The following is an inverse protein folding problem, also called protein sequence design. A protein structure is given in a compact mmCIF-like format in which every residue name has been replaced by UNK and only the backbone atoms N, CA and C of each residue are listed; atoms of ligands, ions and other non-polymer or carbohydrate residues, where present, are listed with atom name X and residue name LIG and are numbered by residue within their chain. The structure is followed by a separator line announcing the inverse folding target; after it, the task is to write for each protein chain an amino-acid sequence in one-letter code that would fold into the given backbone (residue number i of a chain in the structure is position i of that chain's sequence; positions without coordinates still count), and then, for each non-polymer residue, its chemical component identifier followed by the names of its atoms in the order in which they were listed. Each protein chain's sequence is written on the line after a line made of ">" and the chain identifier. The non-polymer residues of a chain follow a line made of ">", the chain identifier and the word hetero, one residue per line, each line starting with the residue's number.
data_IF_756445955661
#
_entry.id   IF_756445955661
#
_cell.length_a   1.000
_cell.length_b   1.000
_cell.length_c   1.000
_cell.angle_alpha   90.00
_cell.angle_beta   90.00
_cell.angle_gamma   90.00
#
_symmetry.space_group_name_H-M   'P 1'
#
loop_
_entity.id
_entity.type
_entity.pdbx_description
1 polymer ?
#
# COMPACT_ATOMS: atom_id res chain seq x y z
N UNK A 1 6.29 -13.59 -8.16
CA UNK A 1 6.81 -14.43 -6.93
C UNK A 1 5.85 -14.24 -6.06
N UNK A 2 4.71 -15.00 -5.73
CA UNK A 2 3.42 -14.22 -5.50
C UNK A 2 3.45 -15.49 -3.45
N UNK A 3 4.06 -16.05 -3.43
CA UNK A 3 4.41 -17.06 -1.84
C UNK A 3 4.99 -16.11 -0.94
N UNK A 4 5.82 -15.22 -1.32
CA UNK A 4 6.48 -14.23 -0.10
C UNK A 4 5.67 -12.71 0.68
N UNK A 5 4.68 -12.60 0.50
CA UNK A 5 3.23 -11.68 0.96
C UNK A 5 3.08 -12.48 2.92
N UNK A 6 3.33 -11.55 3.38
CA UNK A 6 3.19 -12.02 4.96
C UNK A 6 1.34 -12.27 4.70
N UNK A 7 1.26 -13.74 5.25
CA UNK A 7 -0.05 -14.34 5.46
C UNK A 7 -0.63 -13.89 5.99
N UNK A 8 -2.02 -13.65 5.61
CA UNK A 8 -2.98 -13.22 6.24
C UNK A 8 -3.75 -14.44 7.01
N UNK A 9 -4.80 -13.45 8.36
CA UNK A 9 -5.21 -14.64 8.78
C UNK A 9 -5.81 -15.78 8.39
N UNK A 10 -5.66 -17.14 8.31
CA UNK A 10 -6.19 -18.42 7.61
C UNK A 10 -5.10 -19.20 6.98
N UNK A 11 -3.87 -19.54 6.83
CA UNK A 11 -2.91 -20.27 6.86
C UNK A 11 -1.73 -20.28 7.43
N UNK A 12 -1.50 -20.96 8.68
CA UNK A 12 -0.62 -21.67 9.85
C UNK A 12 0.31 -20.12 10.03
N UNK A 13 0.20 -20.17 11.70
CA UNK A 13 0.89 -19.29 12.22
C UNK A 13 -0.01 -18.02 12.24
N UNK A 14 -0.55 -17.72 13.81
CA UNK A 14 -1.01 -16.61 13.46
C UNK A 14 -1.02 -14.38 13.59
N UNK A 15 -1.97 -14.03 13.18
CA UNK A 15 -1.54 -12.54 13.20
C UNK A 15 -0.82 -12.46 13.56
N UNK A 16 0.53 -11.56 14.01
CA UNK A 16 1.15 -10.93 15.41
C UNK A 16 0.67 -9.40 15.16
N UNK A 17 -0.33 -8.94 16.44
CA UNK A 17 -0.82 -7.58 16.64
C UNK A 17 0.30 -6.56 17.17
N UNK A 18 0.78 -6.00 16.37
CA UNK A 18 1.34 -4.63 16.27
C UNK A 18 1.13 -3.22 16.58
N UNK A 19 2.08 -2.46 16.97
CA UNK A 19 1.47 -1.60 17.59
C UNK A 19 1.01 -0.58 15.97
N UNK A 20 1.97 -0.55 14.60
CA UNK A 20 1.68 -0.61 13.48
C UNK A 20 -0.45 -0.75 13.38
N UNK A 21 -0.75 -1.80 13.59
CA UNK A 21 -1.42 -2.74 12.82
C UNK A 21 -2.77 -2.02 14.15
N UNK A 22 -2.55 -2.02 15.03
CA UNK A 22 -3.51 -0.88 16.27
C UNK A 22 -3.91 0.63 15.85
N UNK A 23 -3.06 0.97 15.28
CA UNK A 23 -3.16 1.94 14.83
C UNK A 23 -4.11 1.76 13.51
N UNK A 24 -3.92 1.07 12.52
CA UNK A 24 -4.65 0.67 11.57
C UNK A 24 -6.42 0.57 11.80
N UNK A 25 -6.46 -0.67 12.79
CA UNK A 25 -7.60 -0.81 13.62
C UNK A 25 -8.56 0.29 14.34
N UNK A 26 -8.29 1.23 15.25
CA UNK A 26 -8.42 2.30 15.62
C UNK A 26 -9.02 3.28 14.46
N UNK A 27 -8.38 3.74 13.00
CA UNK A 27 -8.76 4.13 12.56
C UNK A 27 -9.51 3.51 11.19
N UNK A 28 -9.79 2.37 11.05
CA UNK A 28 -10.39 2.03 10.45
C UNK A 28 -12.02 1.51 11.06
N UNK A 29 -12.19 1.17 12.35
CA UNK A 29 -12.98 1.24 13.14
C UNK A 29 -14.33 2.07 12.64
N UNK A 30 -14.14 3.53 12.26
CA UNK A 30 -15.28 4.42 11.87
C UNK A 30 -15.54 4.48 10.80
N UNK A 31 -15.04 3.68 9.94
CA UNK A 31 -15.44 3.83 8.08
C UNK A 31 -16.45 3.14 7.57
N UNK A 32 -17.40 2.43 8.33
CA UNK A 32 -18.74 2.01 7.96
C UNK A 32 -20.08 3.28 8.93
N UNK A 33 -19.27 3.96 9.51
CA UNK A 33 -20.25 5.25 10.15
C UNK A 33 -20.08 6.54 9.91
N UNK A 34 -18.86 6.52 9.36
CA UNK A 34 -18.20 7.96 8.89
C UNK A 34 -17.29 8.30 7.87
N UNK A 35 -17.75 8.88 6.93
CA UNK A 35 -17.48 9.11 5.61
C UNK A 35 -16.16 10.35 5.51
N UNK A 36 -15.71 10.30 4.26
CA UNK A 36 -14.52 11.47 4.02
C UNK A 36 -13.02 11.92 4.72
N UNK A 37 -13.20 10.20 4.96
CA UNK A 37 -11.71 9.87 5.72
C UNK A 37 -10.69 9.49 4.42
N UNK A 38 -9.55 10.12 4.51
CA UNK A 38 -8.14 10.00 3.42
C UNK A 38 -7.03 9.18 3.90
N UNK A 39 -6.95 7.76 4.34
CA UNK A 39 -5.95 7.21 4.82
C UNK A 39 -4.71 6.92 4.27
N UNK A 40 -3.69 7.13 4.13
CA UNK A 40 -2.22 7.15 3.65
C UNK A 40 -1.49 6.27 4.68
N UNK A 41 -0.97 4.65 3.71
CA UNK A 41 -0.57 3.90 4.62
C UNK A 41 0.88 3.70 4.05
N UNK A 42 1.64 4.54 4.87
CA UNK A 42 3.13 4.31 4.49
C UNK A 42 4.17 3.07 5.01
N UNK A 43 5.32 2.84 4.48
CA UNK A 43 6.13 2.18 4.88
C UNK A 43 7.05 1.78 4.21
N UNK A 44 8.39 1.27 4.77
CA UNK A 44 9.21 0.48 3.57
C UNK A 44 9.05 -0.70 2.86
N UNK A 45 9.32 -1.03 1.48
CA UNK A 45 9.09 -2.48 1.10
C UNK A 45 9.61 -3.48 2.34
N UNK A 46 8.55 -4.43 2.19
CA UNK A 46 8.96 -5.82 2.73
C UNK A 46 8.25 -5.37 4.51
N UNK A 47 7.39 -4.25 4.88
CA UNK A 47 7.05 -4.12 6.25
C UNK A 47 5.99 -5.04 6.33
N UNK A 48 5.34 -5.41 5.19
CA UNK A 48 4.37 -6.03 5.23
C UNK A 48 2.76 -5.05 5.78
N UNK A 49 2.75 -4.20 4.71
CA UNK A 49 1.69 -3.03 4.60
C UNK A 49 0.17 -3.66 4.05
N UNK A 50 0.08 -4.74 3.39
CA UNK A 50 -0.83 -5.31 2.56
C UNK A 50 -1.31 -6.44 3.56
N UNK A 51 -0.58 -7.18 4.17
CA UNK A 51 -1.15 -7.90 5.04
C UNK A 51 -2.05 -7.28 6.68
N UNK A 52 -0.99 -6.08 7.07
CA UNK A 52 -1.83 -5.35 8.00
C UNK A 52 -3.39 -4.77 7.34
N UNK A 53 -3.15 -4.11 6.49
CA UNK A 53 -4.51 -3.88 5.68
C UNK A 53 -5.02 -4.70 5.83
N UNK A 54 -5.50 -5.64 4.89
CA UNK A 54 -6.55 -6.65 4.52
C UNK A 54 -6.99 -8.00 5.72
N UNK A 55 -6.00 -7.76 7.09
CA UNK A 55 -6.27 -8.19 8.09
C UNK A 55 -7.26 -7.42 9.09
N UNK A 56 -6.81 -5.85 8.67
CA UNK A 56 -7.77 -5.00 9.56
C UNK A 56 -8.80 -5.03 9.08
N UNK A 57 -9.21 -5.05 7.63
CA UNK A 57 -10.42 -5.42 6.68
C UNK A 57 -11.43 -6.36 6.75
N UNK A 58 -10.58 -7.04 6.63
CA UNK A 58 -11.84 -8.21 7.29
C UNK A 58 -11.63 -8.68 8.37
N UNK A 59 -11.04 -7.84 9.91
CA UNK A 59 -11.56 -8.35 10.78
C UNK A 59 -12.63 -7.11 10.87
N UNK A 60 -12.71 -6.11 10.58
CA UNK A 60 -13.69 -4.88 10.96
C UNK A 60 -14.65 -5.42 10.17
N UNK A 61 -14.88 -6.53 8.78
CA UNK A 61 -15.70 -7.00 8.48
C UNK A 61 -16.25 -5.79 7.52
N UNK A 62 -15.39 -4.97 7.01
CA UNK A 62 -15.54 -3.53 5.97
C UNK A 62 -16.05 -4.07 4.85
N UNK A 63 -16.82 -3.54 4.01
CA UNK A 63 -17.26 -3.79 2.57
C UNK A 63 -16.31 -2.34 1.91
N UNK A 64 -15.32 -3.37 1.40
CA UNK A 64 -14.40 -2.69 0.51
C UNK A 64 -14.04 -3.09 -0.59
N UNK A 65 -14.52 -1.88 -1.47
CA UNK A 65 -13.99 -1.89 -3.05
C UNK A 65 -12.87 -1.22 -3.74
N UNK A 66 -11.97 -2.47 -3.63
CA UNK A 66 -10.47 -2.62 -3.95
C UNK A 66 -9.79 -3.14 -5.33
N UNK A 67 -9.81 -2.16 -6.31
CA UNK A 67 -9.86 -2.09 -7.70
C UNK A 67 -8.33 -3.03 -8.55
N UNK A 68 -8.94 -3.49 -9.59
CA UNK A 68 -7.38 -3.91 -10.61
C UNK A 68 -7.28 -2.96 -11.21
N UNK A 69 -5.83 -2.25 -11.38
CA UNK A 69 -5.46 -1.56 -12.80
C UNK A 69 -4.46 -2.15 -13.77
N UNK A 70 -4.92 -2.82 -14.51
CA UNK A 70 -4.09 -2.97 -15.45
C UNK A 70 -3.53 -2.51 -16.62
N UNK A 71 -2.27 -1.86 -16.41
CA UNK A 71 -1.52 -0.89 -18.01
C UNK A 71 -0.86 -1.85 -18.81
N UNK A 72 -1.23 -1.49 -20.26
CA UNK A 72 -0.17 -2.03 -21.33
C UNK A 72 1.32 -2.64 -20.99
N UNK A 73 1.76 -1.51 -20.58
CA UNK A 73 3.09 -1.02 -20.96
C UNK A 73 3.75 -0.23 -19.95
N UNK A 74 4.92 0.09 -19.71
CA UNK A 74 5.30 0.96 -18.38
C UNK A 74 5.32 2.63 -19.61
N UNK A 75 5.43 2.61 -20.87
CA UNK A 75 5.55 3.55 -22.08
C UNK A 75 4.24 4.66 -21.84
N UNK A 76 3.22 3.54 -21.46
CA UNK A 76 2.14 5.14 -21.46
C UNK A 76 2.07 5.73 -20.82
N UNK A 77 1.94 7.23 -21.27
CA UNK A 77 2.33 8.50 -21.00
C UNK A 77 0.97 8.50 -19.67
N UNK A 78 1.39 9.31 -19.00
CA UNK A 78 0.29 10.06 -17.97
C UNK A 78 -0.93 10.37 -18.02
N UNK A 79 -1.17 10.64 -19.17
CA UNK A 79 -2.84 10.93 -19.53
C UNK A 79 -3.62 9.46 -19.75
N UNK A 80 -2.95 8.54 -20.82
CA UNK A 80 -3.24 7.16 -20.75
C UNK A 80 -3.62 6.68 -19.74
N UNK A 81 -2.21 6.28 -18.27
CA UNK A 81 -2.58 5.98 -17.34
C UNK A 81 -3.94 6.24 -16.68
N UNK A 82 -3.86 7.98 -16.77
CA UNK A 82 -5.03 8.43 -15.70
C UNK A 82 -6.45 7.53 -16.94
N UNK A 83 -6.66 7.91 -18.02
CA UNK A 83 -8.23 7.54 -18.92
C UNK A 83 -8.10 6.01 -18.20
N UNK A 84 -6.82 5.47 -18.18
CA UNK A 84 -7.26 3.88 -18.11
C UNK A 84 -7.46 3.59 -16.74
N UNK A 85 -7.11 4.33 -15.57
CA UNK A 85 -7.30 4.34 -14.19
C UNK A 85 -9.30 4.32 -14.41
N UNK A 86 -9.72 5.56 -15.19
CA UNK A 86 -11.20 5.95 -15.01
C UNK A 86 -11.95 5.00 -16.18
N UNK A 87 -11.69 4.18 -16.73
CA UNK A 87 -11.68 3.24 -17.21
C UNK A 87 -12.02 1.50 -16.30
N UNK A 88 -10.90 1.51 -15.83
CA UNK A 88 -11.04 0.44 -14.77
C UNK A 88 -12.22 0.79 -13.86
N UNK A 89 -12.43 1.58 -13.25
CA UNK A 89 -13.92 2.21 -12.51
C UNK A 89 -14.44 2.21 -13.09
N UNK A 90 -14.77 2.85 -14.22
CA UNK A 90 -16.47 2.81 -14.78
C UNK A 90 -16.87 1.32 -14.58
N UNK A 91 -15.47 0.16 -15.33
CA UNK A 91 -15.81 -1.41 -15.54
C UNK A 91 -16.48 -1.64 -14.55
N UNK A 92 -15.39 -2.18 -13.97
CA UNK A 92 -15.64 -2.51 -12.19
C UNK A 92 -16.92 -2.17 -11.22
N UNK A 93 -17.26 -0.90 -12.01
CA UNK A 93 -18.55 -0.44 -10.79
C UNK A 93 -19.74 -0.26 -11.58
N UNK A 94 -19.76 -0.99 -13.40
CA UNK A 94 -20.74 -0.79 -13.98
C UNK A 94 -21.44 0.65 -14.53
N UNK A 95 -20.62 1.91 -14.49
CA UNK A 95 -20.87 2.83 -14.41
C UNK A 95 -20.35 3.77 -15.77
N UNK A 96 -21.15 4.66 -16.38
CA UNK A 96 -20.82 5.10 -17.81
C UNK A 96 -19.94 6.56 -17.72
N UNK A 97 -19.73 6.94 -16.99
CA UNK A 97 -19.32 8.30 -16.61
C UNK A 97 -18.50 8.17 -15.33
N UNK A 98 -17.41 9.35 -15.41
CA UNK A 98 -16.67 9.52 -14.15
C UNK A 98 -16.93 10.09 -12.81
N UNK A 99 -18.21 10.95 -12.96
CA UNK A 99 -18.56 11.37 -11.74
C UNK A 99 -20.17 10.17 -11.49
N UNK A 100 -20.51 9.56 -11.83
CA UNK A 100 -21.53 8.07 -11.60
C UNK A 100 -20.48 7.40 -10.34
N UNK A 101 -18.48 7.32 -11.05
CA UNK A 101 -17.97 6.69 -10.22
C UNK A 101 -18.20 7.07 -8.66
N UNK A 102 -17.76 7.95 -8.40
CA UNK A 102 -17.66 8.71 -7.17
C UNK A 102 -19.19 8.46 -6.28
N UNK A 103 -20.42 8.44 -7.14
CA UNK A 103 -21.16 8.07 -6.60
C UNK A 103 -21.31 6.79 -6.17
N UNK A 104 -21.19 5.99 -6.85
CA UNK A 104 -20.74 4.44 -6.37
C UNK A 104 -20.11 4.04 -5.73
N UNK A 105 -18.95 4.86 -5.37
CA UNK A 105 -17.88 4.54 -4.26
C UNK A 105 -18.57 4.99 -2.80
N UNK A 106 -19.52 5.57 -3.06
CA UNK A 106 -20.20 5.99 -1.74
C UNK A 106 -20.69 5.10 -1.23
N UNK A 107 -21.32 3.70 -1.67
CA UNK A 107 -21.83 2.53 -1.67
C UNK A 107 -20.99 1.56 -0.74
N UNK A 108 -19.71 1.79 -0.50
CA UNK A 108 -19.07 1.03 -0.14
C UNK A 108 -18.15 1.46 1.40
N UNK A 109 -17.77 1.17 2.16
CA UNK A 109 -17.52 1.30 3.85
C UNK A 109 -15.92 1.95 3.23
N UNK A 110 -15.04 1.67 2.32
CA UNK A 110 -13.84 2.20 1.86
C UNK A 110 -13.84 2.14 0.71
N UNK A 111 -13.14 2.54 -0.30
CA UNK A 111 -12.01 2.22 -1.45
C UNK A 111 -10.65 2.13 -1.07
N UNK A 112 -10.26 0.83 -1.47
CA UNK A 112 -8.71 0.74 -1.42
C UNK A 112 -7.73 0.56 -2.45
N UNK A 113 -7.04 1.66 -2.54
CA UNK A 113 -5.46 1.40 -3.70
C UNK A 113 -4.98 1.32 -2.78
N UNK A 114 -4.31 -0.13 -3.26
CA UNK A 114 -3.31 -0.68 -2.38
C UNK A 114 -2.92 -1.69 -3.93
N UNK A 115 -2.31 -3.04 -3.43
CA UNK A 115 -1.34 -3.89 -4.10
C UNK A 115 -2.20 -4.13 -5.34
N UNK A 116 -3.05 -4.65 -5.64
CA UNK A 116 -3.90 -4.50 -7.05
C UNK A 116 -3.87 -3.28 -8.17
N UNK A 117 -3.90 -2.46 -7.60
CA UNK A 117 -4.00 -1.22 -8.61
C UNK A 117 -2.47 -0.65 -8.36
N UNK A 118 -1.74 -0.61 -7.72
CA UNK A 118 -0.27 -0.29 -7.33
C UNK A 118 1.07 -1.57 -7.69
N UNK A 119 0.44 -2.86 -8.23
CA UNK A 119 1.78 -3.96 -8.28
C UNK A 119 0.54 -4.92 -8.99
N UNK A 120 -0.02 -4.91 -10.14
CA UNK A 120 -0.85 -5.53 -11.25
C UNK A 120 -0.25 -6.87 -11.35
N UNK A 121 1.13 -6.34 -11.48
CA UNK A 121 2.67 -7.45 -12.56
C UNK A 121 2.78 -8.76 -11.51
N UNK A 122 2.19 -8.70 -9.90
CA UNK A 122 2.12 -9.38 -9.59
C UNK A 122 1.03 -11.01 -9.86
N UNK A 123 -0.34 -9.98 -10.22
CA UNK A 123 -1.88 -10.72 -10.40
C UNK A 123 -1.43 -11.42 -12.16
N UNK A 124 -1.33 -10.57 -12.81
CA UNK A 124 -1.01 -10.76 -14.14
C UNK A 124 0.58 -10.35 -14.60
N UNK A 125 1.64 -11.36 -15.46
CA UNK A 125 3.16 -11.05 -15.34
C UNK A 125 2.86 -10.27 -16.80
N UNK A 126 1.86 -10.39 -17.85
CA UNK A 126 1.97 -9.46 -19.13
C UNK A 126 1.43 -7.92 -19.01
N UNK A 127 1.05 -7.90 -17.66
CA UNK A 127 0.32 -6.25 -17.60
C UNK A 127 1.78 -5.70 -16.45
N UNK A 128 0.86 -4.05 -16.26
CA UNK A 128 1.90 -2.88 -15.60
C UNK A 128 1.18 -2.16 -13.81
N UNK A 129 1.80 -2.54 -13.12
CA UNK A 129 1.09 -1.63 -12.35
C UNK A 129 1.51 -0.43 -12.47
N UNK A 130 0.72 0.84 -11.27
CA UNK A 130 1.45 2.16 -11.45
C UNK A 130 2.64 1.96 -10.79
N UNK A 131 2.84 1.16 -9.40
CA UNK A 131 4.58 1.38 -9.07
C UNK A 131 5.13 0.97 -10.01
N UNK A 132 4.90 0.11 -10.72
CA UNK A 132 6.05 -0.44 -12.04
C UNK A 132 6.38 0.94 -12.94
N UNK A 133 5.48 1.06 -13.56
CA UNK A 133 4.92 2.43 -14.28
C UNK A 133 5.90 3.47 -13.92
N UNK A 134 5.77 4.04 -12.60
CA UNK A 134 5.90 5.02 -12.17
C UNK A 134 7.64 4.98 -11.43
N UNK A 135 8.29 3.82 -11.79
CA UNK A 135 9.76 3.94 -11.07
C UNK A 135 10.63 3.36 -12.79
N UNK A 136 9.83 3.33 -13.66
CA UNK A 136 10.37 3.22 -14.95
C UNK A 136 10.43 4.80 -15.49
N UNK A 137 8.77 5.27 -15.30
CA UNK A 137 8.54 6.83 -15.92
C UNK A 137 9.89 7.95 -14.46
N UNK A 138 10.06 7.69 -13.36
CA UNK A 138 10.76 8.46 -12.56
C UNK A 138 9.82 10.05 -12.34
N UNK A 139 10.91 11.18 -12.91
CA UNK A 139 9.85 12.27 -12.58
C UNK A 139 8.86 12.64 -13.70
N UNK A 140 9.29 11.87 -15.02
CA UNK A 140 8.16 12.05 -15.98
C UNK A 140 6.97 11.45 -15.44
N UNK A 141 6.67 11.02 -14.47
CA UNK A 141 5.52 10.43 -13.61
C UNK A 141 4.89 11.68 -12.89
N UNK A 142 5.55 12.90 -12.74
CA UNK A 142 4.84 14.06 -12.07
C UNK A 142 3.89 14.75 -13.04
N UNK A 143 3.63 14.53 -14.19
CA UNK A 143 2.08 15.26 -14.88
C UNK A 143 0.56 14.12 -14.19
N UNK A 144 0.89 12.75 -13.94
CA UNK A 144 -0.03 11.97 -13.57
C UNK A 144 -0.68 12.52 -12.29
N UNK A 145 0.63 12.71 -11.22
CA UNK A 145 -0.01 13.13 -9.80
C UNK A 145 -0.40 13.93 -9.74
N UNK A 146 -0.16 15.63 -10.60
CA UNK A 146 -0.53 16.68 -10.94
C UNK A 146 -2.14 16.35 -11.36
N UNK A 147 -2.12 15.41 -12.25
CA UNK A 147 -3.91 14.87 -12.55
C UNK A 147 -4.61 14.65 -11.57
N UNK A 148 -4.31 13.32 -10.50
CA UNK A 148 -4.66 13.46 -9.58
C UNK A 148 -5.26 14.15 -8.47
N UNK A 149 -4.16 15.12 -8.65
CA UNK A 149 -4.57 16.58 -7.70
C UNK A 149 -5.57 17.11 -7.95
N UNK A 150 -5.73 17.66 -9.34
CA UNK A 150 -6.42 18.12 -9.74
C UNK A 150 -7.88 17.95 -9.78
N UNK A 151 -8.05 16.43 -10.02
CA UNK A 151 -9.17 15.80 -10.07
C UNK A 151 -9.53 15.31 -8.72
N UNK A 152 -9.14 15.85 -7.49
CA UNK A 152 -9.11 15.87 -6.16
C UNK A 152 -10.02 17.31 -5.77
N UNK A 153 -9.26 18.53 -6.46
CA UNK A 153 -9.95 19.56 -6.30
C UNK A 153 -11.11 19.42 -7.09
N UNK A 154 -11.84 19.24 -7.84
CA UNK A 154 -12.71 19.46 -8.99
C UNK A 154 -13.58 18.58 -8.19
N UNK A 155 -13.49 17.05 -7.85
CA UNK A 155 -14.37 16.09 -6.89
C UNK A 155 -14.40 16.21 -5.02
N UNK A 156 -13.66 17.66 -5.06
CA UNK A 156 -13.95 17.52 -3.45
C UNK A 156 -15.16 17.73 -2.36
N UNK A 157 -16.09 17.82 -3.36
CA UNK A 157 -17.74 17.42 -2.75
C UNK A 157 -17.45 16.10 -2.41
N UNK A 158 -17.77 15.23 -3.59
CA UNK A 158 -17.90 13.85 -3.34
C UNK A 158 -17.14 12.81 -2.94
N UNK A 159 -15.32 13.62 -2.34
CA UNK A 159 -14.35 12.62 -1.83
C UNK A 159 -14.79 12.74 -0.60
N UNK A 160 -15.71 13.92 -0.47
CA UNK A 160 -16.12 14.07 1.47
C UNK A 160 -16.92 12.97 1.88
N UNK A 161 -17.71 12.40 0.52
CA UNK A 161 -18.66 11.14 1.21
C UNK A 161 -18.07 9.82 1.19
N UNK A 162 -16.85 9.89 0.48
CA UNK A 162 -16.10 8.54 0.01
C UNK A 162 -14.81 8.31 1.15
N UNK A 163 -14.61 7.17 1.45
CA UNK A 163 -13.26 6.88 2.58
C UNK A 163 -12.64 6.28 1.55
N UNK A 164 -11.26 7.02 1.74
CA UNK A 164 -10.23 6.62 0.43
C UNK A 164 -9.11 6.26 1.43
N UNK A 165 -8.45 4.37 1.19
CA UNK A 165 -7.29 4.10 1.97
C UNK A 165 -6.42 3.81 0.94
N UNK A 166 -5.33 4.28 0.96
CA UNK A 166 -4.09 4.35 -0.25
C UNK A 166 -3.10 3.84 0.53
N UNK A 167 -2.32 2.50 -0.09
CA UNK A 167 -1.29 1.82 0.29
C UNK A 167 -0.30 2.99 -1.14
N UNK A 168 1.00 2.87 -0.39
CA UNK A 168 1.89 3.50 -1.12
C UNK A 168 3.30 3.08 -0.43
N UNK A 169 4.55 2.51 -1.37
CA UNK A 169 5.91 2.71 -0.98
C UNK A 169 6.81 4.15 -1.28
N UNK A 170 7.22 4.88 -0.71
CA UNK A 170 7.95 6.10 -1.18
C UNK A 170 9.20 5.62 -1.93
N UNK A 171 9.57 4.86 -2.85
CA UNK A 171 10.38 4.54 -3.34
C UNK A 171 10.37 5.25 -4.90
N UNK A 172 11.55 5.65 -5.35
CA UNK A 172 11.85 6.13 -6.41
C UNK A 172 13.36 5.72 -7.14
N UNK A 173 13.62 5.76 -8.51
CA UNK A 173 14.61 5.23 -9.22
C UNK A 173 15.36 6.53 -9.64
N UNK A 174 16.65 6.77 -9.01
CA UNK A 174 17.45 7.79 -9.25
C UNK A 174 19.01 7.42 -10.24
N UNK A 175 19.33 7.60 -11.45
CA UNK A 175 20.61 7.08 -11.76
C UNK A 175 20.68 5.63 -12.09
N UNK A 176 19.71 5.26 -12.07
CA UNK A 176 19.81 3.06 -11.71
C UNK A 176 19.69 2.83 -10.79
N UNK A 177 19.52 3.70 -9.71
CA UNK A 177 19.68 3.22 -8.40
C UNK A 177 18.52 3.35 -7.71
N UNK A 178 17.76 2.79 -6.95
CA UNK A 178 16.28 2.82 -6.09
C UNK A 178 16.63 2.83 -4.93
N UNK A 179 16.10 4.24 -3.92
CA UNK A 179 16.27 4.89 -2.78
C UNK A 179 14.66 4.96 -2.41
N UNK A 180 14.70 4.30 -0.91
CA UNK A 180 13.33 4.39 -0.15
C UNK A 180 12.94 5.52 0.87
N UNK A 181 12.57 6.96 0.68
CA UNK A 181 12.32 8.00 0.67
C UNK A 181 12.54 7.55 2.53
N UNK A 182 11.89 6.64 2.76
CA UNK A 182 12.00 6.69 4.53
C UNK A 182 12.64 6.16 5.15
N UNK A 183 13.43 5.32 4.58
CA UNK A 183 14.45 5.06 5.48
C UNK A 183 15.90 5.44 5.15
N UNK A 184 16.17 5.81 3.39
CA UNK A 184 17.23 6.19 3.37
C UNK A 184 17.81 7.83 3.41
N UNK A 185 16.57 8.77 3.93
CA UNK A 185 16.84 10.37 3.96
C UNK A 185 16.43 10.91 5.29
N UNK A 186 16.95 10.48 6.36
CA UNK A 186 16.43 10.78 7.85
C UNK A 186 15.49 11.68 7.84
N UNK A 187 16.10 13.05 7.49
CA UNK A 187 15.64 14.40 8.15
C UNK A 187 14.50 14.92 6.91
N UNK A 188 14.74 14.77 5.14
CA UNK A 188 13.71 15.03 4.37
C UNK A 188 12.65 13.84 4.71
N UNK A 189 12.75 12.91 5.00
CA UNK A 189 11.37 12.13 5.24
C UNK A 189 10.25 12.57 5.90
N UNK A 190 11.02 12.79 7.14
CA UNK A 190 10.61 13.46 8.76
C UNK A 190 9.49 15.08 8.03
N UNK A 191 10.17 15.41 7.14
CA UNK A 191 9.19 16.46 7.07
C UNK A 191 8.24 16.95 5.46
N UNK A 192 8.74 15.58 4.77
CA UNK A 192 7.97 15.05 3.77
C UNK A 192 6.43 14.39 4.43
N UNK A 193 6.77 13.39 5.48
CA UNK A 193 5.59 12.95 5.76
C UNK A 193 4.76 13.82 6.63
N UNK A 194 5.40 15.41 7.31
CA UNK A 194 4.76 16.24 7.85
C UNK A 194 3.69 17.10 7.06
N UNK A 195 4.19 17.46 5.92
CA UNK A 195 3.66 17.88 4.59
C UNK A 195 2.38 16.31 3.88
N UNK A 196 2.75 15.73 4.16
CA UNK A 196 1.36 14.69 3.43
C UNK A 196 0.71 14.88 4.59
N UNK A 197 1.29 14.79 5.83
CA UNK A 197 -0.16 14.44 6.89
C UNK A 197 -0.91 15.83 6.94
N UNK A 198 -0.91 16.48 6.37
CA UNK A 198 -1.76 18.26 6.33
C UNK A 198 -2.78 17.56 5.41
N UNK A 199 -2.35 16.70 4.25
CA UNK A 199 -3.30 16.24 3.31
C UNK A 199 -3.79 15.02 3.68
N UNK A 200 -3.44 14.08 4.41
CA UNK A 200 -4.05 12.58 4.65
C UNK A 200 -3.84 12.74 6.09
N UNK A 201 -4.41 11.49 6.52
CA UNK A 201 -4.30 10.44 7.88
C UNK A 201 -3.23 10.06 7.26
N UNK A 202 -2.01 10.27 7.97
CA UNK A 202 -0.91 9.05 7.37
C UNK A 202 -0.70 8.34 8.93
N UNK A 203 -0.93 7.03 8.53
CA UNK A 203 -0.30 5.35 8.80
C UNK A 203 0.97 5.00 7.98
N UNK A 204 1.72 5.18 9.69
CA UNK A 204 3.54 4.63 8.99
C UNK A 204 3.50 2.87 9.77
N UNK A 205 3.38 2.49 8.72
CA UNK A 205 4.33 0.80 9.12
C UNK A 205 4.98 0.88 9.17
N UNK A 206 5.80 0.52 10.66
CA UNK A 206 7.43 0.36 11.19
C UNK A 206 6.68 -1.04 12.21
N UNK A 207 8.02 -1.42 12.35
CA UNK A 207 8.72 -2.13 13.83
C UNK A 207 9.66 -1.96 14.51
N UNK A 208 9.81 -2.18 15.64
CA UNK A 208 10.54 -2.22 16.81
C UNK A 208 11.32 -4.02 16.65
N UNK A 209 12.83 -3.83 16.83
CA UNK A 209 13.40 -5.30 16.86
C UNK A 209 12.73 -6.42 17.67
N UNK A 210 11.92 -6.25 18.32
CA UNK A 210 11.37 -6.77 19.62
C UNK A 210 9.71 -7.06 18.66
N UNK A 211 9.33 -6.56 17.69
CA UNK A 211 7.86 -7.12 17.34
C UNK A 211 8.84 -7.26 16.01
N UNK A 212 9.88 -7.28 15.31
CA UNK A 212 10.00 -7.88 14.13
C UNK A 212 10.31 -9.42 14.63
N UNK A 213 11.30 -9.55 15.81
CA UNK A 213 11.72 -10.88 15.95
C UNK A 213 10.47 -11.80 16.88
N UNK A 214 8.93 -10.50 17.30
CA UNK A 214 7.83 -11.85 17.18
C UNK A 214 7.54 -12.15 15.68
N UNK A 215 7.00 -11.51 15.24
CA UNK A 215 6.66 -11.53 13.82
C UNK A 215 7.39 -12.87 13.31
N UNK A 216 8.58 -13.02 13.36
CA UNK A 216 9.78 -13.73 12.70
C UNK A 216 9.51 -14.90 13.31
N UNK A 217 9.84 -15.17 14.56
CA UNK A 217 9.52 -16.33 15.61
C UNK A 217 7.95 -17.17 15.41
N UNK A 218 7.08 -16.31 14.92
CA UNK A 218 5.73 -16.53 14.48
C UNK A 218 5.50 -17.62 13.27
N UNK A 219 6.30 -17.08 12.13
CA UNK A 219 6.32 -17.47 10.93
C UNK A 219 7.59 -18.78 10.90
N UNK A 220 8.63 -18.42 11.68
CA UNK A 220 9.93 -19.66 11.68
C UNK A 220 10.17 -20.25 13.05
N UNK A 221 9.23 -20.56 13.70
CA UNK A 221 9.13 -21.62 15.14
C UNK A 221 10.86 -21.95 15.70
N UNK A 222 11.80 -22.58 14.21
CA UNK A 222 12.81 -23.59 14.47
C UNK A 222 13.89 -23.05 14.73
N UNK A 223 14.08 -21.29 14.17
CA UNK A 223 14.64 -20.27 13.60
C UNK A 223 15.68 -19.88 15.11
N UNK A 224 16.76 -20.26 15.31
CA UNK A 224 17.19 -19.53 16.67
C UNK A 224 17.46 -17.90 16.99
N UNK A 225 17.17 -17.60 17.70
CA UNK A 225 16.84 -16.09 17.83
C UNK A 225 18.18 -15.26 17.87
N UNK A 226 19.35 -15.82 17.38
CA UNK A 226 20.77 -15.32 17.42
C UNK A 226 20.89 -14.91 15.75
N UNK A 227 19.83 -16.13 15.24
CA UNK A 227 20.11 -16.07 13.58
C UNK A 227 19.27 -15.14 13.07
N UNK A 228 17.69 -14.91 13.57
CA UNK A 228 16.41 -13.61 13.86
C UNK A 228 17.23 -12.40 13.87
N UNK A 229 18.29 -12.10 15.24
CA UNK A 229 18.63 -11.01 15.37
C UNK A 229 19.75 -10.30 14.53
N UNK A 230 20.59 -11.36 13.86
CA UNK A 230 21.79 -11.75 13.13
C UNK A 230 21.17 -10.69 11.44
N UNK A 231 19.75 -10.98 11.05
CA UNK A 231 18.81 -10.79 10.16
C UNK A 231 18.47 -9.44 10.11
N UNK A 232 17.91 -9.13 11.32
CA UNK A 232 17.67 -7.56 11.88
C UNK A 232 18.45 -6.99 11.73
N UNK A 233 19.68 -7.50 11.93
CA UNK A 233 21.11 -6.35 11.57
C UNK A 233 21.21 -6.00 10.28
N UNK A 234 21.39 -6.86 9.17
CA UNK A 234 21.58 -6.70 8.21
C UNK A 234 20.28 -6.42 7.09
N UNK A 235 19.01 -6.60 7.91
CA UNK A 235 17.75 -6.27 6.49
C UNK A 235 17.18 -5.43 7.26
N UNK A 236 17.44 -4.43 8.72
CA UNK A 236 16.58 -3.85 9.43
C UNK A 236 14.84 -4.53 9.43
N UNK A 237 14.23 -3.33 10.53
CA UNK A 237 12.74 -4.23 10.61
C UNK A 237 12.02 -4.52 9.65
N UNK A 238 12.11 -5.14 8.74
CA UNK A 238 11.53 -5.71 7.47
C UNK A 238 11.71 -6.85 7.55
N UNK A 239 10.00 -7.78 7.76
CA UNK A 239 9.98 -9.10 7.85
C UNK A 239 9.99 -10.15 6.37
N UNK A 240 8.96 -9.29 5.44
CA UNK A 240 9.51 -10.10 3.99
C UNK A 240 11.47 -10.10 3.80
N UNK A 241 12.14 -9.83 4.07
CA UNK A 241 13.55 -9.70 3.33
C UNK A 241 14.25 -10.86 4.29
N UNK A 242 14.03 -10.38 5.95
CA UNK A 242 14.01 -11.53 7.22
C UNK A 242 13.13 -12.82 6.70
N UNK A 243 12.43 -13.22 5.55
CA UNK A 243 11.84 -14.29 5.77
C UNK A 243 12.13 -14.81 4.40
N UNK A 244 12.48 -14.19 3.42
CA UNK A 244 13.88 -14.92 2.42
C UNK A 244 15.00 -15.06 2.27
N UNK A 245 15.77 -14.57 3.91
CA UNK A 245 17.35 -14.50 3.99
C UNK A 245 16.79 -15.77 4.58
N UNK A 246 15.60 -16.14 5.73
CA UNK A 246 16.14 -17.63 6.13
C UNK A 246 16.05 -18.78 5.34
N UNK A 247 15.19 -18.68 4.64
CA UNK A 247 14.37 -19.61 3.87
C UNK A 247 15.39 -20.10 3.07
N UNK A 248 16.37 -18.86 2.29
CA UNK A 248 17.58 -19.47 1.05
C UNK A 248 18.68 -20.19 1.93
N UNK A 249 18.50 -20.05 3.60
CA UNK A 249 19.35 -20.93 4.52
C UNK A 249 18.69 -22.49 4.94
N UNK A 250 17.88 -22.35 3.88
CA UNK A 250 17.18 -23.97 4.61
C UNK A 250 17.03 -24.91 3.11
#
# INVERSE_FOLDING_TARGET
>A
MPDYKVKSEGEGSGFIYTRSFRKIIRSFRNLKTHKGRFILIIGSPGTGKSANIYTALKSLDLNVYDPILFLDNVDMSSSEVFSEFYRTLREDLGVKNNEEVYHKAQEFDAVLLADKILDSEFIDKDKVGISLWTLNKGFDAFPFYFKVFLERLNYRKDLKKINLIIQTALVFRFKGVEYDLLTDFNIISRIMVLIISLLFEVIKISYSKEETLRIVKNNFMDVDEKQIKSCIKKHGCKPRFIFEALEKNR
#
